data_IF_199488003962
#
_entry.id   IF_199488003962
#
_cell.length_a   1.000
_cell.length_b   1.000
_cell.length_c   1.000
_cell.angle_alpha   90.00
_cell.angle_beta   90.00
_cell.angle_gamma   90.00
#
_symmetry.space_group_name_H-M   'P 1'
#
loop_
_entity.id
_entity.type
_entity.pdbx_description
1 polymer ?
#
# COMPACT_ATOMS: atom_id res chain seq x y z
N UNK A 1 -2.39 -2.77 -1.17
CA UNK A 1 -3.06 -1.51 -0.48
C UNK A 1 -3.35 -1.46 1.14
N UNK A 2 -2.73 -0.05 1.42
CA UNK A 2 -3.38 1.22 2.62
C UNK A 2 -4.20 1.39 2.21
N UNK A 3 -4.91 0.70 3.39
CA UNK A 3 -6.69 1.67 3.01
C UNK A 3 -6.97 2.72 3.98
N UNK A 4 -7.33 3.77 3.20
CA UNK A 4 -7.57 5.39 3.44
C UNK A 4 -8.75 5.68 2.57
N UNK A 5 -9.34 6.64 3.45
CA UNK A 5 -10.40 7.14 2.60
C UNK A 5 -10.02 8.38 1.92
N UNK A 6 -8.94 8.95 2.26
CA UNK A 6 -8.79 10.47 2.12
C UNK A 6 -7.51 9.83 1.29
N UNK A 7 -6.19 8.91 0.86
CA UNK A 7 -5.59 8.53 1.29
C UNK A 7 -5.53 7.21 0.59
N UNK A 8 -5.72 6.72 -0.12
CA UNK A 8 -5.73 5.01 -0.62
C UNK A 8 -5.03 4.79 -1.41
N UNK A 9 -3.52 4.09 -0.67
CA UNK A 9 -2.49 4.17 -1.21
C UNK A 9 -2.11 3.13 -1.94
N UNK A 10 -1.86 2.81 -3.08
CA UNK A 10 -1.22 1.34 -3.72
C UNK A 10 0.48 1.13 -4.79
N UNK A 11 0.71 -0.01 -4.27
CA UNK A 11 1.85 -0.03 -5.12
C UNK A 11 1.53 -1.91 -6.19
N UNK A 12 1.63 -1.51 -7.41
CA UNK A 12 2.01 -2.14 -8.51
C UNK A 12 3.78 -2.51 -8.84
N UNK A 13 3.82 -4.47 -8.45
CA UNK A 13 5.43 -4.24 -8.84
C UNK A 13 5.11 -5.88 -8.66
N UNK A 14 6.37 -6.11 -9.19
CA UNK A 14 7.16 -7.60 -9.82
C UNK A 14 8.09 -7.72 -8.29
N UNK A 15 8.69 -8.89 -8.73
CA UNK A 15 9.99 -9.39 -8.52
C UNK A 15 10.77 -9.86 -9.75
N UNK A 16 12.02 -9.39 -10.50
CA UNK A 16 12.64 -10.38 -11.67
C UNK A 16 13.24 -11.07 -11.41
N UNK A 17 14.06 -12.01 -12.03
CA UNK A 17 14.92 -13.39 -12.05
C UNK A 17 16.04 -12.97 -11.13
N UNK A 18 16.30 -11.79 -10.97
CA UNK A 18 18.03 -11.40 -10.72
C UNK A 18 17.23 -10.48 -9.28
N UNK A 19 16.22 -11.23 -8.19
CA UNK A 19 15.62 -10.54 -7.09
C UNK A 19 15.36 -8.72 -7.33
N UNK A 20 15.82 -8.21 -8.06
CA UNK A 20 15.31 -6.89 -8.03
C UNK A 20 13.71 -6.26 -8.34
N UNK A 21 13.35 -5.21 -7.87
CA UNK A 21 11.86 -5.29 -7.73
C UNK A 21 11.30 -3.88 -9.10
N UNK A 22 10.88 -4.20 -9.56
CA UNK A 22 10.21 -3.35 -10.45
C UNK A 22 8.73 -2.90 -10.54
N UNK A 23 8.76 -1.14 -9.94
CA UNK A 23 7.37 -1.28 -9.66
C UNK A 23 6.97 -0.13 -11.23
N UNK A 24 5.33 -0.81 -11.60
CA UNK A 24 4.97 -0.10 -12.36
C UNK A 24 3.75 0.97 -12.08
N UNK A 25 3.22 0.91 -10.93
CA UNK A 25 2.48 2.24 -10.75
C UNK A 25 2.61 2.18 -8.65
N UNK A 26 2.66 3.75 -8.52
CA UNK A 26 2.64 3.91 -6.87
C UNK A 26 2.42 4.89 -6.84
N UNK A 27 0.91 5.19 -6.04
CA UNK A 27 0.39 6.46 -6.11
C UNK A 27 -0.40 6.41 -4.56
N UNK A 28 -1.02 7.48 -4.41
CA UNK A 28 -2.50 7.62 -3.62
C UNK A 28 -3.93 7.86 -4.73
N UNK A 29 -4.57 7.46 -4.19
CA UNK A 29 -6.46 7.52 -4.45
C UNK A 29 -6.64 8.23 -3.48
N UNK A 30 -7.16 9.68 -3.87
CA UNK A 30 -8.11 10.49 -2.59
C UNK A 30 -9.55 9.91 -3.38
N UNK A 31 -10.44 9.50 -2.69
CA UNK A 31 -11.85 9.46 -3.00
C UNK A 31 -12.53 10.22 -2.41
N UNK A 32 -12.07 11.16 -1.24
CA UNK A 32 -12.62 12.55 -1.07
C UNK A 32 -11.90 13.68 -1.13
N UNK A 33 -12.47 14.77 -1.48
CA UNK A 33 -11.90 16.35 -1.72
C UNK A 33 -11.59 16.80 -0.38
N UNK A 34 -10.42 17.71 -0.26
CA UNK A 34 -10.00 18.18 0.96
C UNK A 34 -11.13 18.86 2.17
N UNK A 35 -12.06 19.27 1.80
CA UNK A 35 -12.69 19.85 2.38
C UNK A 35 -14.12 19.13 3.21
N UNK A 36 -14.48 17.58 2.22
CA UNK A 36 -15.20 16.51 2.45
C UNK A 36 -15.09 16.10 3.43
N UNK A 37 -16.53 15.69 4.28
CA UNK A 37 -15.87 14.72 5.74
C UNK A 37 -16.69 13.23 5.19
N UNK A 38 -16.28 12.47 5.53
CA UNK A 38 -16.16 11.21 4.91
C UNK A 38 -17.61 10.56 5.61
N UNK A 39 -18.25 10.95 6.93
CA UNK A 39 -19.41 10.96 7.81
C UNK A 39 -20.81 11.73 6.88
N UNK A 40 -20.13 12.67 5.67
CA UNK A 40 -21.49 13.12 5.15
C UNK A 40 -21.76 12.92 3.98
N UNK A 41 -20.89 11.96 3.42
CA UNK A 41 -20.94 11.25 2.07
C UNK A 41 -21.40 10.14 2.30
N UNK A 42 -22.43 9.43 1.34
CA UNK A 42 -23.54 8.16 1.29
C UNK A 42 -21.88 7.06 0.53
N UNK A 43 -22.60 5.77 1.59
CA UNK A 43 -21.31 5.14 1.17
C UNK A 43 -21.48 4.56 -0.53
N UNK A 44 -22.71 4.51 -1.23
CA UNK A 44 -23.09 4.18 -2.06
C UNK A 44 -21.83 4.85 -3.35
N UNK A 45 -21.86 6.40 -2.57
CA UNK A 45 -21.16 7.70 -3.21
C UNK A 45 -19.60 6.97 -3.57
N UNK A 46 -19.23 7.22 -1.72
CA UNK A 46 -17.55 6.54 -2.20
C UNK A 46 -17.58 5.41 -2.52
N UNK A 47 -18.29 4.56 -2.90
CA UNK A 47 -18.22 3.40 -3.43
C UNK A 47 -17.96 3.36 -5.26
N UNK A 48 -19.17 4.51 -5.40
CA UNK A 48 -19.08 4.62 -7.09
C UNK A 48 -17.50 5.46 -7.47
N UNK A 49 -17.17 6.34 -6.59
CA UNK A 49 -15.76 7.40 -6.57
C UNK A 49 -14.72 6.02 -7.03
N UNK A 50 -14.91 5.12 -5.81
CA UNK A 50 -13.49 3.92 -6.03
C UNK A 50 -13.80 3.34 -6.93
N UNK A 51 -14.64 2.77 -7.19
CA UNK A 51 -14.82 2.02 -8.52
C UNK A 51 -14.12 2.43 -9.56
N UNK A 52 -14.71 3.51 -10.32
CA UNK A 52 -14.16 4.66 -11.05
C UNK A 52 -12.72 4.76 -10.83
N UNK A 53 -12.48 5.18 -9.84
CA UNK A 53 -10.80 5.55 -9.25
C UNK A 53 -10.34 4.15 -10.03
N UNK A 54 -10.42 2.78 -9.08
CA UNK A 54 -9.83 1.82 -9.85
C UNK A 54 -9.73 1.64 -11.16
N UNK A 55 -10.79 1.06 -11.74
CA UNK A 55 -11.11 0.75 -13.16
C UNK A 55 -10.12 1.79 -14.19
N UNK A 56 -10.08 3.27 -13.55
CA UNK A 56 -9.62 3.79 -14.55
C UNK A 56 -7.83 4.11 -14.14
N UNK A 57 -7.41 3.32 -12.89
CA UNK A 57 -6.06 3.48 -12.93
C UNK A 57 -5.40 1.82 -13.12
N UNK A 58 -6.06 0.64 -12.52
CA UNK A 58 -5.64 -0.33 -12.83
C UNK A 58 -6.18 -1.34 -13.72
N UNK A 59 -7.25 -0.85 -14.85
CA UNK A 59 -7.36 -2.34 -16.09
C UNK A 59 -6.47 -2.45 -16.94
N UNK A 60 -5.82 -1.31 -17.39
CA UNK A 60 -4.70 -1.60 -18.06
C UNK A 60 -3.29 -2.78 -17.59
N UNK A 61 -3.20 -2.91 -16.13
CA UNK A 61 -2.51 -4.15 -15.78
C UNK A 61 -2.69 -5.26 -15.32
N UNK A 62 -1.96 -6.40 -15.66
CA UNK A 62 -2.52 -7.48 -15.60
C UNK A 62 -1.64 -7.64 -13.98
N UNK A 63 -2.79 -8.52 -13.06
CA UNK A 63 -2.57 -8.22 -11.69
C UNK A 63 -3.39 -9.81 -11.28
N UNK A 64 -1.90 -10.72 -10.71
CA UNK A 64 -2.42 -11.97 -10.43
C UNK A 64 -2.82 -12.01 -8.75
N UNK A 65 -1.84 -10.98 -7.93
CA UNK A 65 -2.08 -10.91 -6.85
C UNK A 65 -2.48 -9.84 -5.76
N UNK A 66 -3.79 -9.59 -5.26
CA UNK A 66 -4.37 -8.23 -4.49
C UNK A 66 -3.91 -8.52 -2.77
N UNK A 67 -3.40 -7.98 -2.97
CA UNK A 67 -2.70 -7.38 -1.11
C UNK A 67 -3.40 -6.72 -0.43
N UNK A 68 -4.73 -6.68 0.90
CA UNK A 68 -4.97 -5.27 1.08
C UNK A 68 -4.86 -5.49 2.79
N UNK A 69 -4.31 -4.29 3.35
CA UNK A 69 -4.51 -4.33 4.94
C UNK A 69 -5.48 -4.61 5.57
N UNK A 70 -5.30 -5.65 6.38
CA UNK A 70 -6.30 -5.69 7.20
C UNK A 70 -7.13 -4.65 8.32
N UNK A 71 -8.44 -4.22 8.13
CA UNK A 71 -8.76 -3.08 8.73
C UNK A 71 -9.30 -3.67 9.96
N UNK A 72 -9.48 -3.38 11.43
CA UNK A 72 -10.15 -3.71 12.22
C UNK A 72 -11.13 -3.57 12.62
N UNK A 73 -12.71 -4.53 12.58
CA UNK A 73 -13.88 -3.99 12.12
C UNK A 73 -14.48 -3.14 13.42
N UNK A 74 -14.06 -3.15 14.59
CA UNK A 74 -14.54 -2.61 15.85
C UNK A 74 -13.90 -0.68 15.90
N UNK A 75 -12.59 -0.62 15.44
CA UNK A 75 -12.17 0.64 15.62
C UNK A 75 -12.34 1.55 14.76
N UNK A 76 -12.46 1.02 13.53
CA UNK A 76 -12.68 2.07 12.16
C UNK A 76 -13.41 1.03 11.00
N UNK A 77 -15.32 1.26 11.57
CA UNK A 77 -15.96 0.28 10.65
C UNK A 77 -16.02 0.78 9.10
N UNK A 78 -15.60 1.87 8.81
CA UNK A 78 -15.95 2.69 7.22
C UNK A 78 -14.54 2.20 6.78
N UNK A 79 -13.78 2.33 7.23
CA UNK A 79 -12.31 1.61 6.66
C UNK A 79 -12.35 -0.17 6.08
N UNK A 80 -12.92 -0.64 7.27
CA UNK A 80 -13.08 -1.84 7.16
C UNK A 80 -14.17 -2.55 5.96
N UNK A 81 -15.07 -1.29 5.73
CA UNK A 81 -16.25 -0.90 4.65
C UNK A 81 -15.14 -1.18 3.04
N UNK A 82 -14.52 -0.01 3.33
CA UNK A 82 -13.84 0.25 2.45
C UNK A 82 -12.80 -0.94 1.70
N UNK A 83 -12.30 -1.54 2.61
CA UNK A 83 -11.64 -2.89 2.61
C UNK A 83 -12.47 -4.13 1.75
N UNK A 84 -13.64 -4.07 2.16
CA UNK A 84 -14.47 -4.93 1.74
C UNK A 84 -15.10 -4.79 0.19
N UNK A 85 -15.36 -3.42 -0.12
CA UNK A 85 -15.95 -2.62 -1.44
C UNK A 85 -14.53 -3.18 -2.19
N UNK A 86 -13.63 -2.82 -2.04
CA UNK A 86 -12.28 -3.21 -2.39
C UNK A 86 -11.97 -4.86 -2.78
N UNK A 87 -12.10 -5.52 -1.82
CA UNK A 87 -12.07 -6.88 -2.04
C UNK A 87 -13.04 -7.54 -3.06
N UNK A 88 -14.28 -6.76 -2.88
CA UNK A 88 -15.22 -7.37 -3.75
C UNK A 88 -15.41 -6.63 -5.11
N UNK A 89 -14.60 -5.64 -5.15
CA UNK A 89 -13.98 -4.82 -6.79
C UNK A 89 -13.03 -6.13 -7.39
N UNK A 90 -12.32 -6.29 -6.83
CA UNK A 90 -11.35 -7.95 -7.47
C UNK A 90 -11.81 -9.32 -7.57
N UNK A 91 -13.21 -10.12 -7.07
CA UNK A 91 -13.59 -10.68 -6.91
C UNK A 91 -14.39 -10.98 -8.36
N UNK A 92 -15.02 -9.74 -8.58
CA UNK A 92 -16.10 -9.31 -9.29
C UNK A 92 -14.78 -9.15 -10.62
N UNK A 93 -13.93 -8.64 -10.75
CA UNK A 93 -12.64 -8.84 -11.85
C UNK A 93 -12.70 -10.22 -12.03
N UNK A 94 -11.95 -10.84 -11.61
CA UNK A 94 -11.65 -12.34 -11.24
C UNK A 94 -13.11 -13.35 -12.03
N UNK A 95 -14.10 -13.25 -11.01
CA UNK A 95 -15.08 -13.85 -11.45
C UNK A 95 -16.24 -13.53 -12.52
N UNK A 96 -16.62 -12.39 -13.23
CA UNK A 96 -17.25 -12.31 -14.12
C UNK A 96 -16.21 -11.45 -15.23
N UNK A 97 -15.61 -10.86 -15.20
CA UNK A 97 -14.39 -10.20 -16.20
C UNK A 97 -13.57 -11.43 -16.95
N UNK A 98 -13.17 -12.65 -15.67
CA UNK A 98 -12.40 -13.50 -16.34
C UNK A 98 -10.80 -13.41 -16.34
N UNK A 99 -10.57 -12.31 -15.16
CA UNK A 99 -9.12 -11.92 -15.07
C UNK A 99 -8.19 -13.03 -14.18
N UNK A 100 -7.49 -12.73 -14.59
CA UNK A 100 -6.58 -13.98 -13.81
C UNK A 100 -5.67 -14.06 -12.35
N UNK A 101 -6.82 -13.15 -11.89
CA UNK A 101 -6.65 -12.95 -10.16
C UNK A 101 -6.77 -14.39 -9.14
N UNK A 102 -5.09 -14.69 -9.02
CA UNK A 102 -5.03 -15.64 -8.32
C UNK A 102 -5.28 -16.13 -6.84
N UNK A 103 -4.38 -14.74 -6.15
CA UNK A 103 -4.86 -14.36 -4.82
C UNK A 103 -5.34 -13.36 -4.63
N UNK A 104 -6.49 -12.94 -3.52
CA UNK A 104 -6.98 -12.05 -3.23
C UNK A 104 -6.85 -11.99 -1.41
N UNK A 105 -5.83 -11.41 -0.60
CA UNK A 105 -5.28 -11.62 0.50
C UNK A 105 -5.62 -10.38 1.96
N UNK A 106 -6.15 -10.32 2.70
CA UNK A 106 -5.81 -9.74 3.84
C UNK A 106 -4.36 -9.95 4.73
N UNK A 107 -3.98 -8.77 4.60
CA UNK A 107 -2.46 -8.83 5.61
C UNK A 107 -2.64 -7.90 6.78
N UNK A 108 -2.02 -8.10 7.82
CA UNK A 108 -1.59 -7.49 8.58
C UNK A 108 -0.82 -6.21 8.93
N UNK A 109 -1.41 -5.29 9.12
CA UNK A 109 -0.79 -4.11 8.98
C UNK A 109 0.55 -4.16 9.72
N UNK A 110 1.01 -5.10 10.75
CA UNK A 110 2.35 -5.17 11.48
C UNK A 110 3.40 -5.77 10.72
N UNK A 111 3.15 -6.26 9.60
CA UNK A 111 3.94 -7.34 8.55
C UNK A 111 5.09 -6.54 8.01
N UNK A 112 4.08 -5.58 7.40
CA UNK A 112 5.02 -4.74 6.36
C UNK A 112 6.57 -4.27 7.10
N UNK A 113 6.64 -4.15 8.30
CA UNK A 113 7.93 -3.75 9.03
C UNK A 113 8.99 -4.91 9.36
N UNK A 114 8.94 -6.11 9.34
CA UNK A 114 9.46 -7.09 9.33
C UNK A 114 10.04 -7.60 7.50
N UNK A 115 9.94 -6.31 6.89
CA UNK A 115 11.10 -6.43 5.76
C UNK A 115 12.23 -6.19 6.15
N UNK A 116 12.31 -5.16 7.26
CA UNK A 116 13.48 -4.17 7.72
C UNK A 116 14.27 -4.95 8.90
N UNK A 117 13.98 -6.07 9.33
CA UNK A 117 14.42 -6.41 10.15
C UNK A 117 15.96 -7.30 10.55
N UNK A 118 16.40 -7.44 9.01
CA UNK A 118 17.60 -7.55 8.83
C UNK A 118 18.85 -5.77 8.95
N UNK A 119 17.84 -4.54 8.45
CA UNK A 119 18.59 -3.55 8.69
C UNK A 119 18.69 -2.82 9.77
N UNK A 120 19.79 -3.78 10.25
CA UNK A 120 20.62 -2.84 11.71
C UNK A 120 20.91 -1.61 11.83
N UNK A 121 21.92 -1.15 10.48
CA UNK A 121 22.02 0.25 10.51
C UNK A 121 20.91 1.50 10.45
N UNK A 122 20.05 0.74 10.17
CA UNK A 122 18.64 1.99 9.85
C UNK A 122 17.69 1.36 11.71
N UNK A 123 17.74 0.11 12.02
CA UNK A 123 17.04 0.14 13.46
C UNK A 123 18.17 0.79 14.44
N UNK A 124 19.32 0.81 14.22
CA UNK A 124 19.76 1.04 15.58
C UNK A 124 20.24 2.99 15.88
N UNK A 125 19.81 3.49 14.68
CA UNK A 125 19.90 5.14 14.79
C UNK A 125 19.15 5.64 15.62
N UNK A 126 20.00 6.60 15.82
CA UNK A 126 19.64 7.42 17.35
C UNK A 126 18.32 7.87 17.02
N UNK A 127 18.14 8.84 16.25
CA UNK A 127 16.73 9.69 16.11
C UNK A 127 15.43 8.73 16.00
N UNK A 128 15.86 7.44 15.60
CA UNK A 128 14.72 6.21 15.67
C UNK A 128 14.47 6.00 16.58
N UNK A 129 15.22 5.64 17.44
CA UNK A 129 15.24 4.91 18.69
C UNK A 129 14.96 6.11 19.98
N UNK A 130 14.97 6.99 19.50
CA UNK A 130 14.59 8.09 20.64
C UNK A 130 13.02 8.22 20.67
N UNK A 131 12.56 7.80 19.45
CA UNK A 131 11.11 8.19 19.41
C UNK A 131 10.37 7.45 20.59
N UNK A 132 10.01 7.88 21.19
CA UNK A 132 8.91 7.86 22.38
C UNK A 132 7.63 7.09 21.80
N UNK A 133 6.86 7.53 20.72
CA UNK A 133 5.76 7.20 20.23
C UNK A 133 5.63 5.73 19.86
N UNK A 134 5.23 4.85 19.47
CA UNK A 134 5.67 3.14 19.13
C UNK A 134 4.71 4.02 17.78
N UNK A 135 3.73 4.44 17.05
CA UNK A 135 3.55 4.74 16.16
C UNK A 135 4.06 5.58 15.16
N UNK A 136 4.46 6.57 15.68
CA UNK A 136 5.09 7.66 14.70
C UNK A 136 6.75 7.06 14.62
N UNK A 137 7.26 6.24 15.75
CA UNK A 137 8.49 5.53 15.20
C UNK A 137 8.80 4.47 14.17
N UNK A 138 7.20 3.48 14.25
CA UNK A 138 6.84 2.93 12.92
C UNK A 138 6.85 3.09 11.58
N UNK A 139 6.01 4.51 11.45
CA UNK A 139 6.01 5.63 10.57
C UNK A 139 7.47 5.93 9.80
N UNK A 140 8.16 6.63 10.77
CA UNK A 140 9.57 6.24 10.40
C UNK A 140 10.54 5.60 9.64
N UNK A 141 10.62 4.27 10.32
CA UNK A 141 10.97 2.70 10.08
C UNK A 141 10.43 2.93 9.28
N UNK A 142 9.32 2.72 8.44
CA UNK A 142 8.69 2.29 7.19
C UNK A 142 9.04 3.24 6.26
N UNK A 143 9.30 4.75 6.47
CA UNK A 143 10.18 5.49 5.46
C UNK A 143 11.58 5.65 5.24
N UNK A 144 12.05 5.27 6.53
CA UNK A 144 13.85 4.56 6.23
C UNK A 144 13.80 3.39 5.11
N UNK A 145 13.08 1.91 6.11
CA UNK A 145 13.38 0.86 5.13
C UNK A 145 12.96 1.30 3.94
N UNK A 146 11.76 2.39 3.03
CA UNK A 146 11.55 2.12 1.49
C UNK A 146 12.07 2.81 1.07
N UNK A 147 13.39 4.11 1.34
CA UNK A 147 13.91 4.70 1.24
C UNK A 147 15.52 3.69 0.47
N UNK A 148 16.44 2.84 1.48
CA UNK A 148 17.36 1.73 1.62
C UNK A 148 16.97 0.93 0.56
N UNK A 149 15.47 0.45 0.23
CA UNK A 149 14.93 -0.76 -0.55
C UNK A 149 14.92 -0.10 -2.08
N UNK A 150 14.35 1.21 -2.01
CA UNK A 150 14.61 1.74 -2.92
C UNK A 150 16.01 2.05 -4.02
N UNK A 151 16.57 2.26 -2.98
CA UNK A 151 18.53 2.51 -3.43
C UNK A 151 19.34 1.03 -3.86
N UNK A 152 18.83 0.18 -3.18
CA UNK A 152 19.40 -1.30 -3.34
C UNK A 152 18.70 -2.38 -3.87
N UNK A 153 17.11 -2.32 -4.01
CA UNK A 153 17.03 -3.42 -4.83
C UNK A 153 15.64 -3.19 -5.71
N UNK A 154 15.51 -2.03 -6.14
CA UNK A 154 14.63 -1.44 -6.83
C UNK A 154 15.23 -0.65 -8.46
N UNK A 155 14.60 -1.32 -9.26
CA UNK A 155 15.13 -0.54 -10.93
C UNK A 155 14.98 0.51 -11.14
N UNK A 156 15.78 1.56 -11.78
CA UNK A 156 15.02 2.95 -11.92
C UNK A 156 14.70 3.44 -10.42
N UNK A 157 15.48 3.51 -9.69
CA UNK A 157 15.72 3.93 -8.68
C UNK A 157 15.38 5.81 -8.26
N UNK A 158 16.69 6.20 -9.33
CA UNK A 158 16.46 7.75 -8.93
C UNK A 158 14.78 8.27 -9.32
N UNK A 159 14.49 8.22 -9.98
CA UNK A 159 12.93 8.49 -10.73
C UNK A 159 11.57 8.28 -9.07
N UNK A 160 12.38 7.36 -9.06
CA UNK A 160 11.07 6.97 -7.49
C UNK A 160 11.66 7.23 -6.31
N UNK A 161 12.58 7.32 -6.15
CA UNK A 161 13.09 8.11 -4.62
C UNK A 161 12.90 9.95 -4.58
N UNK A 162 13.01 10.18 -6.06
CA UNK A 162 12.58 11.24 -6.02
C UNK A 162 10.57 11.40 -5.78
N UNK A 163 10.32 10.74 -6.39
CA UNK A 163 8.58 11.21 -6.17
C UNK A 163 8.65 10.55 -4.40
N UNK A 164 9.08 9.76 -3.87
CA UNK A 164 8.16 8.88 -2.99
C UNK A 164 8.83 10.20 -1.82
N UNK A 165 10.18 10.63 -2.00
CA UNK A 165 11.07 11.84 -0.92
C UNK A 165 10.00 12.79 -1.04
N UNK A 166 9.53 13.53 -2.26
CA UNK A 166 9.11 14.73 -2.62
C UNK A 166 6.94 14.60 -2.37
N UNK A 167 6.79 13.68 -2.17
CA UNK A 167 5.84 13.22 -1.79
C UNK A 167 4.81 13.34 0.01
N UNK A 168 3.84 14.48 0.11
CA UNK A 168 3.24 14.68 1.42
C UNK A 168 2.83 13.40 2.28
N UNK A 169 2.52 12.36 1.61
CA UNK A 169 1.96 11.31 2.22
C UNK A 169 2.75 9.91 2.00
N UNK A 170 4.22 10.01 2.02
CA UNK A 170 5.28 9.12 1.73
C UNK A 170 4.69 8.72 3.28
N UNK A 171 4.38 8.58 4.05
CA UNK A 171 3.91 7.40 5.10
C UNK A 171 3.01 6.45 4.39
N UNK A 172 1.83 6.53 3.73
CA UNK A 172 1.00 5.85 3.25
C UNK A 172 1.18 5.57 2.29
N UNK A 173 2.15 5.84 1.31
CA UNK A 173 2.81 5.12 -0.14
C UNK A 173 4.30 3.93 0.54
N UNK A 174 5.05 4.26 1.75
CA UNK A 174 5.62 3.16 1.94
C UNK A 174 4.99 1.94 2.90
N UNK A 175 3.86 2.28 3.39
CA UNK A 175 3.18 1.16 4.10
C UNK A 175 2.16 0.14 2.76
N UNK A 176 2.07 1.37 2.11
CA UNK A 176 1.38 0.35 0.62
C UNK A 176 2.37 -0.79 0.36
N UNK A 177 3.80 -0.12 -0.89
CA UNK A 177 4.82 -1.00 -1.12
C UNK A 177 5.24 -2.40 -0.05
N UNK A 178 5.84 -1.33 1.09
CA UNK A 178 6.31 -2.47 2.24
C UNK A 178 5.68 -3.87 2.74
N UNK A 179 4.48 -3.93 2.39
CA UNK A 179 2.89 -4.58 2.18
C UNK A 179 3.60 -6.08 1.14
N UNK A 180 3.33 -5.32 0.13
CA UNK A 180 3.80 -6.10 -1.03
C UNK A 180 5.08 -7.16 -1.16
N UNK A 181 6.03 -6.07 -0.93
CA UNK A 181 7.47 -6.68 -0.36
C UNK A 181 7.57 -7.20 0.31
N UNK A 182 6.81 -7.53 1.71
CA UNK A 182 6.63 -8.66 2.57
C UNK A 182 6.67 -10.00 1.99
N UNK A 183 5.03 -9.79 1.33
CA UNK A 183 4.09 -11.06 0.67
C UNK A 183 5.40 -11.94 -0.66
N UNK A 184 5.97 -11.20 -1.25
CA UNK A 184 7.10 -11.25 -1.98
C UNK A 184 8.07 -12.34 -1.62
N UNK A 185 8.59 -11.67 -0.48
CA UNK A 185 9.86 -12.10 0.11
C UNK A 185 8.93 -13.58 1.30
N UNK A 186 8.17 -13.28 1.17
CA UNK A 186 7.52 -15.12 2.20
C UNK A 186 7.42 -16.14 0.99
N UNK A 187 6.90 -15.75 -0.59
CA UNK A 187 7.04 -16.99 -1.46
C UNK A 187 8.08 -16.98 -1.75
N UNK A 188 9.02 -16.62 -1.86
CA UNK A 188 10.88 -17.11 -1.96
C UNK A 188 11.48 -17.70 -1.16
#
# INVERSE_FOLDING_TARGET
>A
FDIGIKNLAYCIMYENEDKSISIHKWEIIKLLDDDERCKKIPLNEITTRLYNKLSSELDQYEISEVLLENQPCLKNPVMKSIQMIIYGFFQYQHIILGREIKNIKLINASNKLKVGKNLHDINNQDYIINIKNKYTQNKKLAIEYTNWILKNRVNNHEFLYDFFNTNKKKDDLADAFLQGLYYINLNN
#
